data_IF_703230507031
#
_entry.id   IF_703230507031
#
_cell.length_a   1.000
_cell.length_b   1.000
_cell.length_c   1.000
_cell.angle_alpha   90.00
_cell.angle_beta   90.00
_cell.angle_gamma   90.00
#
_symmetry.space_group_name_H-M   'P 1'
#
loop_
_entity.id
_entity.type
_entity.pdbx_description
1 polymer ?
#
# COMPACT_ATOMS: atom_id res chain seq x y z
N UNK A 1 -0.83 23.51 18.46
CA UNK A 1 -0.21 22.05 17.82
C UNK A 1 -0.73 21.91 16.46
N UNK A 2 0.40 21.61 15.46
CA UNK A 2 0.09 21.16 13.80
C UNK A 2 -0.24 19.83 13.62
N UNK A 3 -1.11 19.68 13.37
CA UNK A 3 -2.35 18.91 13.13
C UNK A 3 -2.18 18.29 11.16
N UNK A 4 -1.91 16.90 10.58
CA UNK A 4 -2.12 16.55 9.21
C UNK A 4 -2.43 14.90 8.78
N UNK A 5 -3.19 14.84 8.26
CA UNK A 5 -3.51 13.74 7.77
C UNK A 5 -2.92 13.10 7.24
N UNK A 6 -2.51 11.70 7.28
CA UNK A 6 -2.25 11.36 6.09
C UNK A 6 -3.15 9.98 5.97
N UNK A 7 -3.52 10.00 4.20
CA UNK A 7 -4.65 9.41 3.71
C UNK A 7 -3.69 8.30 2.45
N UNK A 8 -4.26 6.97 2.57
CA UNK A 8 -3.48 6.30 1.52
C UNK A 8 -5.03 6.00 1.10
N UNK A 9 -4.99 5.96 -0.37
CA UNK A 9 -5.91 5.61 -1.43
C UNK A 9 -6.07 4.80 -2.43
N UNK A 10 -6.74 4.05 -2.39
CA UNK A 10 -6.68 3.10 -3.68
C UNK A 10 -7.50 3.55 -4.59
N UNK A 11 -7.17 3.54 -6.16
CA UNK A 11 -7.86 4.60 -6.92
C UNK A 11 -8.73 2.91 -7.55
N UNK A 12 -9.61 3.67 -8.03
CA UNK A 12 -10.75 2.48 -8.65
C UNK A 12 -10.20 0.99 -9.26
N UNK A 13 -10.25 0.00 -8.86
CA UNK A 13 -9.70 -1.51 -9.96
C UNK A 13 -10.53 -1.89 -10.30
N UNK A 14 -10.92 -2.30 -11.54
CA UNK A 14 -11.85 -2.66 -12.33
C UNK A 14 -11.95 -4.42 -12.11
N UNK A 15 -12.77 -5.31 -12.17
CA UNK A 15 -12.52 -6.80 -11.97
C UNK A 15 -11.74 -6.67 -13.26
N UNK A 16 -10.86 -8.16 -13.47
CA UNK A 16 -9.60 -8.31 -14.27
C UNK A 16 -9.94 -7.95 -15.60
N UNK A 17 -9.12 -6.95 -16.05
CA UNK A 17 -9.13 -6.60 -17.17
C UNK A 17 -8.45 -7.44 -18.43
N UNK A 18 -9.43 -7.47 -19.47
CA UNK A 18 -8.56 -7.73 -20.39
C UNK A 18 -7.87 -6.89 -21.44
N UNK A 19 -6.75 -6.85 -21.05
CA UNK A 19 -5.78 -6.12 -21.84
C UNK A 19 -5.74 -6.12 -23.28
N UNK A 20 -6.39 -5.35 -24.21
CA UNK A 20 -6.11 -5.48 -26.11
C UNK A 20 -4.59 -5.06 -25.90
N UNK A 21 -3.70 -5.97 -26.23
CA UNK A 21 -3.05 -5.90 -26.90
C UNK A 21 -2.52 -4.62 -28.07
N UNK A 22 -1.63 -3.93 -28.25
CA UNK A 22 -1.54 -3.03 -29.14
C UNK A 22 -0.30 -3.12 -29.68
N UNK A 23 0.38 -3.99 -30.49
CA UNK A 23 1.37 -4.39 -30.74
C UNK A 23 1.32 -3.10 -31.82
N UNK A 24 2.72 -1.98 -31.18
CA UNK A 24 3.44 -0.91 -31.93
C UNK A 24 4.69 -0.94 -32.16
N UNK A 25 5.02 -1.93 -33.14
CA UNK A 25 6.36 -1.75 -34.20
C UNK A 25 7.39 -0.37 -33.87
N UNK A 26 8.13 -0.46 -33.43
CA UNK A 26 9.11 0.63 -33.36
C UNK A 26 10.43 0.82 -33.83
N UNK A 27 11.04 1.66 -34.34
CA UNK A 27 12.13 1.27 -35.14
C UNK A 27 13.53 1.33 -33.98
N UNK A 28 14.65 1.18 -33.97
CA UNK A 28 15.66 1.42 -33.59
C UNK A 28 16.28 3.13 -33.24
N UNK A 29 16.66 3.78 -33.15
CA UNK A 29 17.31 4.85 -32.57
C UNK A 29 18.09 5.21 -31.57
N UNK A 30 19.15 4.63 -31.23
CA UNK A 30 20.16 4.81 -30.70
C UNK A 30 20.65 6.06 -30.40
N UNK A 31 20.80 6.59 -29.27
CA UNK A 31 20.80 8.25 -28.80
C UNK A 31 21.20 7.93 -27.49
N UNK A 32 22.58 8.16 -27.34
CA UNK A 32 22.66 8.99 -25.44
C UNK A 32 22.29 8.26 -24.59
N UNK A 33 22.73 7.26 -23.77
CA UNK A 33 22.56 7.56 -22.36
C UNK A 33 23.31 8.46 -21.32
N UNK A 34 22.37 9.31 -20.49
CA UNK A 34 22.94 9.64 -19.74
C UNK A 34 23.16 9.12 -18.53
N UNK A 35 24.24 8.75 -18.05
CA UNK A 35 24.05 8.00 -16.69
C UNK A 35 23.18 8.91 -15.09
N UNK A 36 22.10 7.94 -14.88
CA UNK A 36 21.39 8.22 -13.81
C UNK A 36 22.54 8.16 -12.82
N UNK A 37 22.97 9.76 -12.04
CA UNK A 37 23.54 9.43 -10.66
C UNK A 37 22.23 9.11 -9.87
N UNK A 38 22.98 7.77 -8.93
CA UNK A 38 21.84 6.99 -8.00
C UNK A 38 21.91 8.18 -6.89
N UNK A 39 21.00 9.26 -6.85
CA UNK A 39 21.13 9.54 -5.23
C UNK A 39 21.24 8.52 -4.09
N UNK A 40 22.29 8.19 -3.51
CA UNK A 40 21.81 7.58 -2.58
C UNK A 40 21.14 7.65 -1.17
N UNK A 41 20.06 7.26 -1.20
CA UNK A 41 18.82 7.91 0.17
C UNK A 41 19.98 7.95 1.44
N UNK A 42 20.33 9.39 1.69
CA UNK A 42 21.03 9.64 2.75
C UNK A 42 19.69 9.06 4.03
N UNK A 43 20.74 7.21 4.51
CA UNK A 43 19.63 6.91 5.86
C UNK A 43 20.70 7.48 6.86
N UNK A 44 21.05 8.31 7.02
CA UNK A 44 20.46 9.05 8.60
C UNK A 44 20.37 8.63 9.61
N UNK A 45 20.18 8.86 10.88
CA UNK A 45 19.58 8.42 11.63
C UNK A 45 18.44 9.53 11.95
N UNK A 46 17.33 9.43 11.26
CA UNK A 46 16.20 10.32 11.27
C UNK A 46 15.46 10.11 12.67
N UNK A 47 16.52 9.92 13.68
CA UNK A 47 15.54 9.33 14.84
C UNK A 47 14.49 8.65 15.58
N UNK A 48 13.90 8.26 16.33
CA UNK A 48 12.74 7.55 16.66
C UNK A 48 11.90 8.41 15.87
N UNK A 49 10.55 7.62 14.98
CA UNK A 49 9.30 8.06 13.99
C UNK A 49 8.51 9.02 14.90
N UNK A 50 8.18 10.15 14.62
CA UNK A 50 7.05 11.42 15.31
C UNK A 50 5.86 10.21 15.34
N UNK A 51 5.14 9.29 14.57
CA UNK A 51 4.31 8.32 14.37
C UNK A 51 4.97 6.72 13.91
N UNK A 52 4.74 5.72 14.64
CA UNK A 52 4.58 4.65 14.26
C UNK A 52 3.45 3.73 14.13
N UNK A 53 3.45 3.59 13.06
CA UNK A 53 1.36 2.92 12.96
C UNK A 53 1.82 1.22 12.28
N UNK A 54 1.25 0.37 13.58
CA UNK A 54 1.63 -1.25 13.16
C UNK A 54 0.03 -1.30 13.61
N UNK A 55 -0.34 -2.32 13.11
CA UNK A 55 -2.07 -3.28 13.67
C UNK A 55 -2.17 -4.23 14.74
N UNK A 56 -1.05 -3.91 15.16
CA UNK A 56 -0.14 -4.80 16.50
C UNK A 56 -0.65 -6.87 16.40
N UNK A 57 -0.65 -6.94 17.12
CA UNK A 57 -0.21 -8.49 16.94
C UNK A 57 -2.01 -8.85 18.31
N UNK A 58 -2.46 -10.34 18.07
CA UNK A 58 -3.33 -10.92 18.65
C UNK A 58 -5.04 -10.73 18.16
N UNK A 59 -5.72 -10.92 18.71
CA UNK A 59 -6.97 -10.88 18.25
C UNK A 59 -7.49 -10.06 17.62
N UNK A 60 -8.13 -10.03 16.04
CA UNK A 60 -8.64 -9.09 15.00
C UNK A 60 -9.72 -8.11 15.77
N UNK A 61 -9.52 -6.91 15.62
CA UNK A 61 -10.67 -5.88 15.68
C UNK A 61 -10.75 -4.66 14.57
N UNK A 62 -11.95 -4.27 14.88
CA UNK A 62 -11.97 -3.35 13.53
C UNK A 62 -10.87 -1.98 13.99
N UNK A 63 -10.87 -1.50 12.66
CA UNK A 63 -9.85 -0.27 13.55
C UNK A 63 -11.40 0.81 13.75
N UNK A 64 -10.83 1.75 14.59
CA UNK A 64 -11.07 3.17 14.77
C UNK A 64 -11.90 3.76 13.82
N UNK A 65 -13.77 4.18 14.00
CA UNK A 65 -14.38 4.68 12.97
C UNK A 65 -13.81 5.91 11.78
N UNK A 66 -13.77 6.17 10.70
CA UNK A 66 -13.01 7.02 9.77
C UNK A 66 -11.58 6.58 9.60
N UNK A 67 -11.09 5.66 9.85
CA UNK A 67 -9.65 5.37 9.67
C UNK A 67 -9.67 4.70 8.48
N UNK A 68 -10.58 3.78 7.44
CA UNK A 68 -10.74 3.38 6.77
C UNK A 68 -12.22 3.39 5.84
N UNK A 69 -12.14 3.41 4.72
CA UNK A 69 -14.01 3.12 4.32
C UNK A 69 -14.56 1.69 3.95
N UNK A 70 -13.31 0.78 4.16
CA UNK A 70 -13.76 -0.80 3.76
C UNK A 70 -14.07 -1.38 5.06
N UNK A 71 -15.41 -2.09 4.60
CA UNK A 71 -15.66 -2.77 5.71
C UNK A 71 -14.96 -3.96 6.70
N UNK A 72 -14.91 -4.11 7.76
CA UNK A 72 -14.21 -4.77 8.57
C UNK A 72 -15.10 -6.02 8.62
N UNK A 73 -13.77 -7.14 8.25
CA UNK A 73 -14.01 -8.56 8.35
C UNK A 73 -12.82 -9.89 9.35
N UNK A 74 -13.22 -10.52 9.38
CA UNK A 74 -12.51 -11.69 9.91
C UNK A 74 -11.46 -12.58 8.80
N UNK A 75 -10.05 -13.21 8.98
CA UNK A 75 -9.64 -13.90 7.73
C UNK A 75 -9.84 -12.93 6.35
N UNK A 76 -10.63 -13.78 5.08
CA UNK A 76 -10.73 -13.36 3.75
C UNK A 76 -11.40 -12.22 3.51
N UNK A 77 -10.57 -10.78 3.22
CA UNK A 77 -11.96 -9.73 2.82
C UNK A 77 -12.33 -10.06 1.63
N UNK A 78 -13.93 -10.25 1.51
CA UNK A 78 -14.14 -9.86 0.23
C UNK A 78 -14.25 -8.33 -0.47
N UNK A 79 -15.26 -8.10 -1.96
CA UNK A 79 -14.75 -6.80 -2.13
C UNK A 79 -15.49 -5.79 -1.28
N UNK A 80 -14.37 -4.72 -1.46
CA UNK A 80 -14.66 -3.67 -0.23
C UNK A 80 -14.75 -3.33 1.46
N UNK A 81 -14.07 -4.98 1.65
CA UNK A 81 -13.49 -5.19 3.10
C UNK A 81 -12.27 -5.15 3.38
N UNK A 82 -12.20 -5.38 4.36
CA UNK A 82 -10.41 -5.65 5.36
C UNK A 82 -10.50 -6.63 6.03
N UNK A 83 -9.46 -7.12 6.30
CA UNK A 83 -9.18 -7.44 7.83
C UNK A 83 -7.95 -7.21 8.13
N UNK A 84 -7.20 -7.81 9.44
CA UNK A 84 -6.31 -7.77 10.24
C UNK A 84 -5.44 -9.24 10.36
N UNK A 85 -4.76 -8.78 9.83
CA UNK A 85 -4.22 -10.96 9.97
C UNK A 85 -2.98 -10.74 9.98
N UNK A 86 -2.11 -11.83 10.63
CA UNK A 86 -0.77 -11.93 10.97
C UNK A 86 -0.23 -13.77 10.13
N UNK A 87 -1.16 -14.59 9.92
CA UNK A 87 -0.95 -15.66 8.95
C UNK A 87 -2.68 -15.94 8.23
N UNK A 88 -2.10 -16.27 7.14
CA UNK A 88 -3.25 -16.97 5.87
C UNK A 88 -1.77 -18.10 5.01
N UNK A 89 -2.22 -19.00 5.73
CA UNK A 89 -1.14 -20.25 4.84
C UNK A 89 -1.45 -20.67 3.67
N UNK A 90 -2.91 -20.28 3.31
CA UNK A 90 -3.49 -20.84 1.79
C UNK A 90 -3.64 -19.30 1.09
N UNK A 91 -3.23 -18.24 1.61
CA UNK A 91 -3.92 -17.30 1.11
C UNK A 91 -5.26 -17.04 1.43
N UNK A 92 -6.23 -16.04 0.52
CA UNK A 92 -7.67 -16.34 0.65
C UNK A 92 -8.67 -16.45 -0.33
N UNK A 93 -7.67 -16.44 -2.20
CA UNK A 93 -8.50 -16.87 -2.47
C UNK A 93 -7.40 -17.79 -3.86
N UNK A 94 -8.04 -18.41 -4.66
CA UNK A 94 -7.01 -19.29 -5.50
C UNK A 94 -6.02 -18.70 -6.43
N UNK A 95 -5.86 -17.02 -6.22
CA UNK A 95 -4.93 -16.42 -7.11
C UNK A 95 -4.51 -15.53 -6.00
N UNK A 96 -4.38 -15.73 -4.61
CA UNK A 96 -3.23 -15.25 -3.77
C UNK A 96 -2.77 -15.75 -3.21
N UNK A 97 -1.57 -15.74 -3.01
CA UNK A 97 0.24 -16.40 -2.78
C UNK A 97 -0.55 -16.45 -0.61
N UNK A 98 0.23 -17.35 -0.07
CA UNK A 98 0.27 -17.37 1.31
C UNK A 98 0.96 -16.03 1.61
N UNK A 99 0.43 -15.52 2.66
CA UNK A 99 0.79 -14.47 3.30
C UNK A 99 0.74 -14.61 5.11
N UNK A 100 2.37 -14.31 5.19
CA UNK A 100 3.27 -14.83 6.78
C UNK A 100 3.48 -13.52 7.19
N UNK A 101 3.04 -12.92 8.68
CA UNK A 101 3.60 -12.18 9.54
C UNK A 101 3.67 -10.51 8.50
N UNK A 102 3.71 -9.67 9.45
CA UNK A 102 3.89 -8.72 8.68
C UNK A 102 5.36 -8.34 8.56
N UNK A 103 5.58 -6.86 8.45
CA UNK A 103 7.12 -5.76 8.01
C UNK A 103 7.40 -6.21 9.45
N UNK A 104 7.43 -5.68 10.81
CA UNK A 104 7.55 -5.14 11.78
C UNK A 104 8.12 -6.64 12.35
N UNK A 105 8.35 -8.02 11.99
CA UNK A 105 8.93 -9.25 12.07
C UNK A 105 9.04 -9.34 14.17
N UNK A 106 7.77 -8.95 14.04
CA UNK A 106 7.99 -9.33 15.34
C UNK A 106 6.44 -10.24 15.94
N UNK A 107 6.22 -11.70 16.98
CA UNK A 107 5.44 -12.45 17.46
C UNK A 107 4.32 -11.66 17.18
N UNK A 108 3.96 -12.37 15.86
CA UNK A 108 2.37 -12.51 15.63
C UNK A 108 1.98 -10.81 15.39
N UNK A 109 2.81 -10.50 14.74
CA UNK A 109 2.57 -9.16 14.11
C UNK A 109 1.42 -9.14 12.95
N UNK A 110 0.48 -8.41 12.55
CA UNK A 110 -0.48 -7.90 11.91
C UNK A 110 -0.44 -6.88 10.66
N UNK A 111 -0.41 -7.66 9.37
CA UNK A 111 -0.94 -6.67 8.44
C UNK A 111 -2.42 -5.97 8.25
N UNK A 112 -2.41 -5.22 7.54
CA UNK A 112 -4.15 -5.07 7.03
C UNK A 112 -4.17 -5.72 5.65
N UNK A 113 -4.44 -6.57 5.53
CA UNK A 113 -5.15 -7.07 4.24
C UNK A 113 -6.25 -6.36 3.45
N UNK A 114 -6.21 -6.53 2.41
CA UNK A 114 -7.46 -5.14 1.59
C UNK A 114 -7.83 -5.49 0.35
N UNK A 115 -9.30 -5.76 -0.11
CA UNK A 115 -10.00 -6.63 -1.04
C UNK A 115 -10.40 -5.11 -1.76
N UNK A 116 -9.79 -4.55 -2.98
CA UNK A 116 -9.92 -3.43 -3.27
C UNK A 116 -10.72 -3.23 -4.39
N UNK A 117 -11.19 -4.73 -4.84
CA UNK A 117 -11.77 -5.26 -5.85
C UNK A 117 -13.15 -4.31 -5.82
N UNK A 118 -13.65 -3.22 -7.15
CA UNK A 118 -14.89 -2.92 -7.35
C UNK A 118 -14.92 -1.85 -6.69
N UNK A 119 -13.70 -1.11 -6.21
CA UNK A 119 -13.74 0.05 -5.12
C UNK A 119 -13.83 1.39 -5.88
N UNK A 120 -14.44 2.31 -5.45
CA UNK A 120 -14.72 3.96 -6.08
C UNK A 120 -13.66 4.37 -5.20
N UNK A 121 -12.72 4.88 -5.93
CA UNK A 121 -11.60 5.53 -5.01
C UNK A 121 -11.66 5.30 -3.94
N UNK A 122 -10.99 4.35 -2.90
CA UNK A 122 -11.39 4.14 -1.46
C UNK A 122 -10.28 4.75 -0.91
N UNK A 123 -10.48 4.87 0.73
CA UNK A 123 -9.35 5.20 1.63
C UNK A 123 -9.08 4.02 2.65
N UNK A 124 -7.52 3.48 2.31
CA UNK A 124 -7.34 2.04 2.76
C UNK A 124 -7.12 2.42 4.16
N UNK A 125 -6.15 3.82 4.17
CA UNK A 125 -6.21 4.43 5.59
C UNK A 125 -5.85 6.01 6.35
N UNK A 126 -6.59 6.73 7.01
CA UNK A 126 -6.92 7.77 7.19
C UNK A 126 -6.53 8.05 8.79
N UNK A 127 -4.90 8.70 9.06
CA UNK A 127 -4.90 8.95 10.43
C UNK A 127 -4.35 10.29 10.58
N UNK A 128 -4.75 10.79 11.77
CA UNK A 128 -4.48 11.92 12.27
C UNK A 128 -2.88 12.28 12.63
N UNK A 129 -2.17 12.86 12.09
CA UNK A 129 -0.84 13.41 12.56
C UNK A 129 -0.70 14.13 13.25
N UNK A 130 0.15 13.79 14.21
CA UNK A 130 0.14 15.67 15.55
C UNK A 130 1.54 15.52 15.64
N UNK A 131 1.75 16.36 16.82
CA UNK A 131 3.30 16.69 17.45
C UNK A 131 3.98 17.27 16.58
N UNK A 132 3.79 17.50 15.04
CA UNK A 132 4.75 18.44 14.29
C UNK A 132 5.36 19.86 14.62
N UNK A 133 7.08 19.61 14.35
CA UNK A 133 7.25 20.90 14.71
C UNK A 133 7.70 22.08 13.55
N UNK A 134 7.15 22.78 13.23
CA UNK A 134 7.58 24.07 12.42
C UNK A 134 8.39 24.02 11.83
N UNK A 135 8.93 24.07 10.56
CA UNK A 135 10.28 23.91 10.07
C UNK A 135 11.00 23.10 10.03
N UNK A 136 10.45 21.52 10.18
CA UNK A 136 10.71 20.63 10.43
C UNK A 136 11.07 19.83 8.96
N UNK A 137 11.59 19.32 8.67
CA UNK A 137 11.25 18.18 7.29
C UNK A 137 11.10 17.13 7.93
N UNK A 138 9.98 16.06 7.25
CA UNK A 138 9.77 14.70 8.18
C UNK A 138 9.84 13.87 6.69
N UNK A 139 9.84 12.69 6.98
CA UNK A 139 10.27 11.54 6.28
C UNK A 139 9.34 10.71 6.63
N UNK A 140 8.48 10.11 5.39
CA UNK A 140 7.36 9.19 5.49
C UNK A 140 8.11 8.26 4.74
N UNK A 141 7.24 6.88 5.34
CA UNK A 141 7.76 5.27 4.60
C UNK A 141 6.22 4.45 5.09
N UNK A 142 5.99 3.74 4.41
CA UNK A 142 5.24 2.97 4.26
C UNK A 142 5.42 0.74 3.91
N UNK A 143 5.39 0.25 4.71
CA UNK A 143 5.66 -1.23 3.77
C UNK A 143 4.00 -1.59 3.20
N UNK A 144 4.02 -1.87 1.91
CA UNK A 144 3.35 -2.77 1.26
C UNK A 144 3.91 -3.77 0.85
N UNK A 145 2.72 -5.05 0.63
CA UNK A 145 3.11 -6.10 -0.24
C UNK A 145 1.89 -6.31 -1.47
N UNK A 146 2.19 -6.87 -2.46
CA UNK A 146 1.46 -7.43 -3.07
C UNK A 146 0.84 -8.89 -2.94
N UNK A 147 -0.46 -9.55 -2.50
CA UNK A 147 -0.41 -10.74 -2.36
C UNK A 147 -1.16 -11.54 -3.43
N UNK A 148 -1.34 -11.30 -5.04
CA UNK A 148 -1.53 -11.82 -6.08
C UNK A 148 -0.86 -12.69 -6.49
N UNK A 149 -1.13 -13.87 -7.13
CA UNK A 149 -0.10 -14.82 -8.18
C UNK A 149 -0.21 -14.52 -9.32
N UNK A 150 0.94 -14.26 -9.70
CA UNK A 150 1.53 -14.24 -11.11
C UNK A 150 0.21 -14.83 -12.46
N UNK A 151 -0.10 -15.68 -12.07
CA UNK A 151 -1.21 -16.34 -12.85
C UNK A 151 -2.94 -15.97 -12.51
N UNK A 152 -2.46 -15.19 -11.69
CA UNK A 152 -4.38 -14.47 -11.22
C UNK A 152 -4.81 -13.67 -12.64
N UNK A 153 -6.14 -14.09 -12.77
CA UNK A 153 -6.65 -13.12 -14.08
C UNK A 153 -6.39 -13.55 -14.85
N UNK A 154 -5.56 -14.82 -15.23
CA UNK A 154 -5.56 -15.45 -16.79
C UNK A 154 -3.81 -15.28 -16.83
N UNK A 155 -2.92 -14.83 -16.07
CA UNK A 155 -1.32 -14.32 -16.62
C UNK A 155 -2.28 -12.91 -16.33
N UNK A 156 -3.08 -11.56 -17.06
CA UNK A 156 -3.28 -10.35 -16.39
C UNK A 156 -3.68 -9.69 -15.11
N UNK A 157 -3.17 -10.02 -14.09
CA UNK A 157 -3.60 -9.18 -13.32
C UNK A 157 -3.74 -7.48 -13.07
N UNK A 158 -4.72 -7.32 -12.14
CA UNK A 158 -4.78 -5.64 -12.11
C UNK A 158 -3.81 -5.65 -10.93
N UNK A 159 -2.60 -4.79 -10.65
CA UNK A 159 -1.45 -4.90 -9.84
C UNK A 159 -2.65 -3.51 -8.63
N UNK A 160 -2.24 -3.36 -7.44
CA UNK A 160 -2.38 -2.63 -6.74
C UNK A 160 -1.42 -1.11 -6.90
N UNK A 161 -1.87 0.35 -6.89
CA UNK A 161 -0.97 0.87 -7.03
C UNK A 161 -1.58 2.37 -5.84
N UNK A 162 -0.96 2.40 -5.13
CA UNK A 162 -1.63 3.45 -4.09
C UNK A 162 -1.48 4.82 -4.07
N UNK A 163 -1.87 5.60 -3.66
CA UNK A 163 -1.61 7.13 -3.41
C UNK A 163 -1.61 7.95 -2.53
N UNK A 164 -0.42 8.21 -1.34
CA UNK A 164 -0.24 8.63 -0.64
C UNK A 164 -0.44 10.31 -0.52
N UNK A 165 -1.00 10.66 0.49
CA UNK A 165 -1.55 11.86 0.97
C UNK A 165 -1.08 12.33 2.36
N UNK A 166 -0.61 13.71 2.45
CA UNK A 166 -0.38 14.36 3.15
C UNK A 166 -1.14 15.66 3.55
N UNK A 167 -2.23 15.89 3.84
CA UNK A 167 -3.36 17.12 4.16
C UNK A 167 -3.10 17.61 5.40
N UNK A 168 -3.38 18.87 5.24
CA UNK A 168 -3.58 19.79 6.14
C UNK A 168 -5.27 19.35 6.62
N UNK A 169 -5.36 20.07 7.81
CA UNK A 169 -6.91 19.87 8.46
C UNK A 169 -8.23 20.39 7.81
N UNK A 170 -7.51 21.01 7.38
CA UNK A 170 -8.71 21.80 6.63
C UNK A 170 -8.88 21.07 4.70
N UNK A 171 -8.03 20.09 4.54
CA UNK A 171 -8.26 18.84 3.45
C UNK A 171 -7.45 19.90 2.65
N UNK A 172 -6.22 20.87 2.55
CA UNK A 172 -5.16 20.95 1.53
C UNK A 172 -4.19 19.81 1.88
N UNK A 173 -4.10 19.31 0.25
CA UNK A 173 -3.26 18.48 0.02
C UNK A 173 -1.92 18.95 0.16
N UNK A 174 -1.03 18.71 0.89
CA UNK A 174 0.62 19.46 1.46
C UNK A 174 1.59 18.77 0.16
N UNK A 175 1.15 17.69 0.40
CA UNK A 175 2.22 16.30 -0.37
C UNK A 175 1.37 15.09 -0.90
N UNK A 176 2.18 14.38 -2.20
CA UNK A 176 1.30 13.39 -3.07
C UNK A 176 2.12 12.75 -3.42
N UNK A 177 2.21 11.20 -3.43
CA UNK A 177 3.56 10.24 -4.06
C UNK A 177 2.42 9.22 -3.95
N UNK A 178 2.82 8.88 -5.41
CA UNK A 178 2.05 7.54 -5.84
C UNK A 178 3.33 6.40 -6.04
N UNK A 179 3.00 5.20 -5.51
CA UNK A 179 3.62 3.78 -5.70
C UNK A 179 4.21 3.42 -6.62
N UNK A 180 3.40 3.57 -7.95
CA UNK A 180 3.55 2.60 -9.08
C UNK A 180 2.75 1.18 -8.78
N UNK A 181 2.94 0.67 -9.73
CA UNK A 181 2.41 -0.88 -9.42
C UNK A 181 2.75 -1.58 -8.66
N UNK A 182 1.95 -2.66 -7.46
CA UNK A 182 2.92 -3.08 -6.97
C UNK A 182 3.07 -4.48 -7.26
N UNK A 183 4.40 -4.78 -7.78
CA UNK A 183 4.37 -5.86 -8.89
C UNK A 183 4.42 -7.12 -7.81
N UNK A 184 3.89 -8.57 -8.77
CA UNK A 184 3.39 -9.82 -8.33
C UNK A 184 5.00 -10.58 -7.72
N UNK A 185 5.33 -10.45 -6.45
CA UNK A 185 6.78 -11.70 -6.45
C UNK A 185 6.44 -13.02 -6.24
N UNK A 186 5.69 -13.52 -6.32
CA UNK A 186 4.84 -15.23 -5.65
C UNK A 186 5.25 -15.55 -4.19
N UNK A 187 6.03 -14.69 -3.16
CA UNK A 187 5.73 -15.06 -2.31
C UNK A 187 5.46 -13.14 -1.01
N UNK A 188 5.37 -13.19 0.00
CA UNK A 188 5.12 -11.53 0.73
C UNK A 188 6.33 -10.93 0.51
N UNK A 189 6.40 -9.83 -0.30
CA UNK A 189 7.27 -9.30 -0.23
C UNK A 189 7.47 -7.76 0.02
N UNK A 190 7.23 -7.02 1.39
CA UNK A 190 7.21 -5.83 1.70
C UNK A 190 8.54 -5.09 1.07
N UNK A 191 7.70 -3.89 0.36
CA UNK A 191 8.22 -3.23 -0.29
C UNK A 191 8.10 -1.30 0.80
N UNK A 192 9.18 -0.79 0.28
CA UNK A 192 9.01 0.49 1.35
C UNK A 192 9.00 1.73 0.27
#
# INVERSE_FOLDING_TARGET
MNFSYLRIRLPAIAHCGYSLLIIRCWLLLFLLVPNKLFAQLWRGNLGAPVMKITFGAGNSQALPNGTTTYGFTSGCPEPGQYSLENFLVYGCYKNTIPLTGDHTKDFGGKYMLVNGEGAVSSDVLVVKIGGLCSNTTYQFAAFLANCLKLNACGGTPVLPNLTFFIEAVDGTILVSHNSGDLPVTGVTDWVE
#
